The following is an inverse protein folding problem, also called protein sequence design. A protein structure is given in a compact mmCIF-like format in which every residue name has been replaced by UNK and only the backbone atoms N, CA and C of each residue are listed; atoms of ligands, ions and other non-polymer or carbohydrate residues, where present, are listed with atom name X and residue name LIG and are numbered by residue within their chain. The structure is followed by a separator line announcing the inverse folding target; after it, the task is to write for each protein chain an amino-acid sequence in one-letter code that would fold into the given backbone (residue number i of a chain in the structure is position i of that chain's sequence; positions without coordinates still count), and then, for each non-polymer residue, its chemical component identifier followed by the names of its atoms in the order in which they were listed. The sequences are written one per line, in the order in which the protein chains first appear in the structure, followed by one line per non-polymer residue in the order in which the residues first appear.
data_IF_893048771919
#
_entry.id   IF_893048771919
#
_cell.length_a   1.000
_cell.length_b   1.000
_cell.length_c   1.000
_cell.angle_alpha   90.00
_cell.angle_beta   90.00
_cell.angle_gamma   90.00
#
_symmetry.space_group_name_H-M   'P 1'
#
loop_
_entity.id
_entity.type
_entity.pdbx_description
1 polymer ?
#
# COMPACT_ATOMS: atom_id res chain seq x y z
N UNK A 1 24.21 -3.20 -7.87
CA UNK A 1 22.92 -3.53 -6.81
C UNK A 1 21.66 -3.20 -7.78
N UNK A 2 20.46 -2.63 -7.39
CA UNK A 2 19.42 -2.42 -8.48
C UNK A 2 18.58 -0.93 -7.79
N UNK A 3 19.18 -0.68 -6.63
CA UNK A 3 19.15 0.52 -6.16
C UNK A 3 20.21 1.14 -5.29
N UNK A 4 20.03 2.41 -4.87
CA UNK A 4 21.16 3.31 -3.86
C UNK A 4 20.73 2.67 -2.83
N UNK A 5 22.30 2.44 -2.40
CA UNK A 5 22.25 1.81 -0.60
C UNK A 5 22.35 3.04 0.16
N UNK A 6 22.70 4.32 -0.26
CA UNK A 6 23.03 5.22 0.77
C UNK A 6 22.41 6.24 0.10
N UNK A 7 21.26 6.40 0.04
CA UNK A 7 20.28 7.78 -0.56
C UNK A 7 20.25 9.37 0.52
N UNK A 8 20.26 9.92 -0.45
CA UNK A 8 19.80 11.23 0.19
C UNK A 8 18.53 11.69 -0.15
N UNK A 9 17.28 11.16 0.85
CA UNK A 9 16.23 12.28 0.44
C UNK A 9 16.35 13.41 0.62
N UNK A 10 15.17 14.15 -0.19
CA UNK A 10 15.84 15.40 -0.83
C UNK A 10 13.70 16.11 -0.66
N UNK A 11 12.90 16.86 -0.15
CA UNK A 11 12.43 17.34 -0.20
C UNK A 11 12.10 18.22 -1.72
N UNK A 12 11.31 17.93 -2.45
CA UNK A 12 11.83 18.52 -3.48
C UNK A 12 10.92 19.63 -4.06
N UNK A 13 9.59 19.63 -3.61
CA UNK A 13 8.67 20.93 -3.66
C UNK A 13 7.51 20.46 -2.52
N UNK A 14 7.33 21.60 -1.66
CA UNK A 14 6.35 21.86 -1.01
C UNK A 14 5.28 23.04 -0.46
N UNK A 15 4.34 22.80 0.15
CA UNK A 15 3.43 23.71 0.33
C UNK A 15 2.77 23.69 1.44
N UNK A 16 1.71 24.36 1.47
CA UNK A 16 0.65 23.97 3.02
C UNK A 16 -0.38 22.71 2.88
N UNK A 17 0.13 22.26 1.70
CA UNK A 17 -1.49 21.01 1.43
C UNK A 17 -0.40 20.08 0.30
N UNK A 18 1.13 20.12 0.61
CA UNK A 18 1.56 18.95 -0.14
C UNK A 18 3.24 18.91 0.39
N UNK A 19 4.23 17.77 0.33
CA UNK A 19 4.95 17.19 0.14
C UNK A 19 5.46 16.59 -0.94
N UNK A 20 6.49 16.90 -1.60
CA UNK A 20 7.01 15.96 -2.61
C UNK A 20 8.89 15.35 -1.87
N UNK A 21 9.05 14.21 -2.40
CA UNK A 21 10.05 13.80 -2.21
C UNK A 21 11.12 13.22 -3.22
N UNK A 22 12.06 13.56 -3.26
CA UNK A 22 13.00 12.53 -4.23
C UNK A 22 13.58 11.73 -3.24
N UNK A 23 13.76 10.25 -3.62
CA UNK A 23 14.25 9.42 -3.37
C UNK A 23 15.45 8.25 -3.41
N UNK A 24 16.37 9.44 -4.44
CA UNK A 24 17.40 9.11 -4.84
C UNK A 24 17.82 8.01 -5.11
N UNK A 25 17.15 7.12 -5.79
CA UNK A 25 17.38 5.79 -6.23
C UNK A 25 17.27 4.75 -5.38
N UNK A 26 16.39 4.91 -3.89
CA UNK A 26 16.27 3.81 -3.00
C UNK A 26 15.61 2.95 -2.70
N UNK A 27 15.34 1.82 -1.85
CA UNK A 27 14.29 1.52 -1.22
C UNK A 27 13.07 2.56 -1.16
N UNK A 28 11.72 1.50 -1.77
CA UNK A 28 10.42 2.83 -1.26
C UNK A 28 10.10 3.48 -0.10
N UNK A 29 10.53 2.70 1.00
CA UNK A 29 10.01 2.76 2.25
C UNK A 29 10.38 4.30 3.02
N UNK A 30 11.55 4.34 3.23
CA UNK A 30 11.78 5.98 3.51
C UNK A 30 11.79 6.94 2.76
N UNK A 31 11.84 7.60 1.71
CA UNK A 31 10.83 7.81 0.71
C UNK A 31 9.64 8.67 1.44
N UNK A 32 8.64 7.43 1.10
CA UNK A 32 7.43 7.26 0.84
C UNK A 32 6.98 7.39 2.74
N UNK A 33 7.33 7.14 3.77
CA UNK A 33 7.28 7.16 4.93
C UNK A 33 7.66 8.75 5.54
N UNK A 34 8.65 9.32 4.88
CA UNK A 34 8.97 11.21 4.87
C UNK A 34 7.95 11.40 4.13
N UNK A 35 7.62 11.00 2.70
CA UNK A 35 6.00 11.88 2.55
C UNK A 35 4.51 11.90 2.98
N UNK A 36 4.84 10.70 3.61
CA UNK A 36 3.31 10.21 4.61
C UNK A 36 3.10 11.34 5.94
N UNK A 37 4.51 11.17 6.79
CA UNK A 37 4.73 12.09 8.02
C UNK A 37 4.64 13.68 7.61
N UNK A 38 5.04 14.67 6.74
CA UNK A 38 4.78 15.59 6.23
C UNK A 38 3.52 15.75 5.85
N UNK A 39 2.52 14.84 5.29
CA UNK A 39 1.24 14.80 4.31
C UNK A 39 0.49 14.87 5.94
N UNK A 40 0.50 14.24 6.91
CA UNK A 40 0.17 13.71 8.39
C UNK A 40 0.50 15.55 8.93
N UNK A 41 1.25 15.69 9.54
CA UNK A 41 1.28 16.97 10.05
C UNK A 41 0.60 17.89 9.60
N UNK A 42 0.74 18.29 7.86
CA UNK A 42 -0.45 19.48 6.74
C UNK A 42 -1.71 19.32 7.19
N UNK A 43 -2.41 17.92 7.10
CA UNK A 43 -3.60 17.36 7.15
C UNK A 43 -3.85 17.77 8.85
N UNK A 44 -3.23 17.75 9.80
CA UNK A 44 -3.81 17.91 11.01
C UNK A 44 -4.36 19.60 11.11
N UNK A 45 -3.18 20.68 10.57
CA UNK A 45 -3.29 21.73 10.19
C UNK A 45 -4.51 22.67 8.93
N UNK A 46 -4.36 21.85 8.32
CA UNK A 46 -5.52 22.54 6.86
C UNK A 46 -6.53 21.43 6.60
N UNK A 47 -6.77 19.80 6.96
CA UNK A 47 -7.59 19.57 7.09
C UNK A 47 -7.57 18.16 6.19
N UNK A 48 -6.72 18.76 4.79
CA UNK A 48 -6.49 17.50 3.89
C UNK A 48 -5.13 18.06 3.51
N UNK A 49 -4.10 16.84 3.18
CA UNK A 49 -3.25 17.02 2.44
C UNK A 49 -2.60 15.81 1.79
N UNK A 50 -1.74 16.08 0.95
CA UNK A 50 -0.45 15.03 -0.10
C UNK A 50 0.21 14.73 -0.21
N UNK A 51 1.15 13.43 0.21
CA UNK A 51 2.49 13.27 0.12
C UNK A 51 2.84 12.76 -1.04
N UNK A 52 4.08 12.79 -1.55
CA UNK A 52 4.63 12.18 -2.95
C UNK A 52 5.72 11.56 -2.36
N UNK A 53 6.22 10.57 -3.23
CA UNK A 53 7.93 10.67 -3.51
C UNK A 53 8.20 9.68 -4.90
N UNK A 54 9.12 10.11 -5.67
CA UNK A 54 9.67 10.02 -7.23
C UNK A 54 11.25 9.61 -6.84
N UNK A 55 11.52 8.79 -7.73
CA UNK A 55 12.92 7.70 -7.85
C UNK A 55 12.85 6.61 -6.86
N UNK A 56 12.39 5.88 -6.58
CA UNK A 56 12.27 4.89 -5.53
C UNK A 56 12.03 3.47 -6.31
N UNK A 57 12.30 2.26 -5.65
CA UNK A 57 11.90 1.22 -5.67
C UNK A 57 10.64 0.58 -4.87
N UNK A 58 10.67 -0.42 -4.91
CA UNK A 58 9.09 -0.58 -3.88
C UNK A 58 8.89 -0.66 -2.44
N UNK A 59 7.79 -0.27 -2.34
CA UNK A 59 8.07 0.76 -1.25
C UNK A 59 7.15 -0.77 0.36
N UNK A 60 6.97 -1.81 -0.10
CA UNK A 60 6.28 -2.67 0.89
C UNK A 60 5.24 -2.93 0.71
N UNK A 61 4.01 -2.79 1.71
CA UNK A 61 2.64 -3.16 1.96
C UNK A 61 1.93 -1.53 1.41
N UNK A 62 1.29 -1.21 1.16
CA UNK A 62 0.50 0.09 0.83
C UNK A 62 -0.13 0.45 2.48
N UNK A 63 -0.38 -0.42 2.95
CA UNK A 63 -1.37 -0.17 4.50
C UNK A 63 -0.40 0.24 5.17
N UNK A 64 0.81 0.23 5.61
CA UNK A 64 1.94 0.44 6.36
C UNK A 64 1.84 2.22 6.51
N UNK A 65 2.05 2.73 5.65
CA UNK A 65 1.69 4.50 5.41
C UNK A 65 -0.13 4.76 6.14
N UNK A 66 -0.66 4.08 5.54
CA UNK A 66 -2.10 4.07 5.94
C UNK A 66 -2.21 3.70 7.49
N UNK A 67 -1.90 3.10 8.44
CA UNK A 67 -1.60 2.86 9.70
C UNK A 67 -1.24 3.72 10.23
N UNK A 68 0.22 4.26 9.77
CA UNK A 68 0.71 5.33 10.39
C UNK A 68 0.03 6.77 9.97
N UNK A 69 -0.85 6.81 9.48
CA UNK A 69 -1.55 8.02 9.32
C UNK A 69 -2.86 8.03 10.23
N UNK A 70 -3.70 6.68 10.61
CA UNK A 70 -4.36 6.46 11.32
C UNK A 70 -4.35 6.16 12.63
N UNK A 71 -2.77 6.25 13.21
CA UNK A 71 -2.53 6.32 14.39
C UNK A 71 -2.82 7.96 14.96
N UNK A 72 -2.79 8.89 14.56
CA UNK A 72 -2.93 10.31 14.00
C UNK A 72 -3.99 10.78 13.86
N UNK A 73 -4.77 9.90 13.87
CA UNK A 73 -6.81 10.32 13.81
C UNK A 73 -6.94 10.82 12.04
N UNK A 74 -6.38 9.96 11.09
CA UNK A 74 -6.63 10.34 9.88
C UNK A 74 -7.31 9.30 8.80
N UNK A 75 -8.21 9.41 8.02
CA UNK A 75 -8.39 8.74 7.16
C UNK A 75 -6.82 8.94 5.71
N UNK A 76 -6.72 8.06 5.33
CA UNK A 76 -5.27 7.77 4.58
C UNK A 76 -5.74 6.93 3.19
N UNK A 77 -5.12 7.23 2.27
CA UNK A 77 -4.90 6.65 1.21
C UNK A 77 -3.88 6.31 0.18
N UNK A 78 -2.68 5.04 0.29
CA UNK A 78 -1.64 4.93 -0.18
C UNK A 78 -1.19 4.01 -1.61
N UNK A 79 -0.82 4.35 -2.29
CA UNK A 79 -0.45 4.13 -3.53
C UNK A 79 0.67 3.79 -4.13
N UNK A 80 1.53 2.53 -4.76
CA UNK A 80 2.72 2.64 -5.71
C UNK A 80 2.78 2.41 -6.89
N UNK A 81 2.70 3.00 -7.69
CA UNK A 81 2.95 3.34 -8.89
C UNK A 81 4.15 3.19 -10.26
N UNK A 82 4.82 2.74 -11.48
CA UNK A 82 5.56 2.71 -12.02
C UNK A 82 5.59 3.13 -13.09
N UNK A 83 6.33 4.04 -14.35
CA UNK A 83 5.65 3.99 -15.57
C UNK A 83 7.61 3.74 -16.22
N UNK A 84 7.00 3.18 -17.55
CA UNK A 84 5.37 3.20 -18.46
C UNK A 84 4.76 1.56 -17.46
N UNK A 85 5.09 0.42 -17.06
CA UNK A 85 4.30 -0.66 -16.23
C UNK A 85 5.14 -1.03 -15.26
N UNK A 86 4.12 -0.95 -14.22
CA UNK A 86 4.54 -1.93 -12.58
C UNK A 86 5.13 -3.10 -12.88
N UNK A 87 4.43 -3.70 -14.01
CA UNK A 87 5.47 -5.24 -14.72
C UNK A 87 5.91 -5.37 -15.74
N UNK A 88 7.01 -6.04 -15.72
CA UNK A 88 7.66 -6.28 -17.04
C UNK A 88 7.93 -7.53 -17.02
N UNK A 89 7.39 -8.72 -15.73
CA UNK A 89 7.48 -9.76 -16.19
C UNK A 89 6.07 -10.67 -16.90
N UNK A 90 5.08 -9.59 -17.24
CA UNK A 90 3.68 -10.44 -17.87
C UNK A 90 4.15 -10.15 -19.52
N UNK A 91 4.73 -11.52 -19.90
CA UNK A 91 5.12 -11.80 -20.83
C UNK A 91 4.16 -12.04 -22.61
N UNK A 92 2.83 -12.10 -21.99
CA UNK A 92 1.65 -12.26 -22.41
C UNK A 92 0.75 -11.21 -22.53
N UNK A 93 1.51 -9.96 -21.79
CA UNK A 93 0.57 -8.40 -22.38
C UNK A 93 -1.27 -8.60 -22.10
N UNK A 94 -1.36 -9.27 -20.92
CA UNK A 94 -2.69 -9.72 -21.13
C UNK A 94 -3.19 -8.37 -20.52
N UNK A 95 -4.36 -7.83 -20.68
CA UNK A 95 -5.35 -6.59 -20.15
C UNK A 95 -5.92 -7.47 -18.51
N UNK A 96 -6.19 -8.63 -18.84
CA UNK A 96 -6.50 -9.19 -17.34
C UNK A 96 -5.20 -9.22 -16.07
N UNK A 97 -3.94 -9.54 -16.91
CA UNK A 97 -2.86 -9.32 -16.22
C UNK A 97 -1.98 -7.94 -16.40
N UNK A 98 -3.19 -7.00 -16.25
CA UNK A 98 -2.25 -5.72 -16.79
C UNK A 98 -1.20 -5.09 -15.46
N UNK A 99 -1.15 -5.40 -14.21
CA UNK A 99 -0.91 -4.82 -13.78
C UNK A 99 -0.86 -5.33 -11.95
N UNK A 100 -0.36 -5.47 -11.16
CA UNK A 100 -0.56 -5.45 -9.78
C UNK A 100 0.13 -4.47 -8.77
N UNK A 101 -0.12 -3.52 -9.25
CA UNK A 101 0.69 -2.12 -8.14
C UNK A 101 -0.34 -2.10 -6.40
N UNK A 102 0.36 -2.44 -5.27
CA UNK A 102 -0.87 -2.40 -4.02
C UNK A 102 -1.26 -0.78 -3.81
N UNK A 103 -2.47 -0.84 -3.39
CA UNK A 103 -3.19 0.62 -3.14
C UNK A 103 -4.09 -0.06 -1.81
N UNK A 104 -3.72 1.01 -0.68
CA UNK A 104 -4.65 0.65 0.36
C UNK A 104 -5.51 1.89 0.70
N UNK A 105 -6.57 2.01 1.52
CA UNK A 105 -7.52 2.93 1.85
C UNK A 105 -7.71 2.21 3.76
N UNK A 106 -8.07 3.68 4.60
CA UNK A 106 -7.95 3.43 5.80
C UNK A 106 -8.68 4.25 6.95
N UNK A 107 -9.51 3.69 7.20
CA UNK A 107 -10.33 5.06 8.79
C UNK A 107 -10.54 4.53 10.21
N UNK A 108 -9.65 4.65 10.61
CA UNK A 108 -9.98 4.07 12.40
C UNK A 108 -11.14 4.13 12.50
N UNK A 109 -11.50 2.96 13.60
CA UNK A 109 -12.74 2.67 14.54
C UNK A 109 -12.39 3.74 15.68
N UNK A 110 -13.33 3.82 16.56
CA UNK A 110 -12.95 3.96 18.28
C UNK A 110 -12.70 3.08 19.08
N UNK A 111 -13.52 1.73 19.03
CA UNK A 111 -12.92 0.74 19.54
C UNK A 111 -12.56 -0.33 18.92
N UNK A 112 -13.35 -0.58 18.20
CA UNK A 112 -13.36 -1.75 17.18
C UNK A 112 -12.52 -1.74 15.82
N UNK A 113 -12.29 -2.76 15.04
CA UNK A 113 -11.07 -2.80 14.17
C UNK A 113 -11.42 -1.46 13.21
N UNK A 114 -10.28 -0.90 12.61
CA UNK A 114 -10.29 -0.46 11.22
C UNK A 114 -11.15 -1.09 10.32
N UNK A 115 -11.53 0.17 9.47
CA UNK A 115 -12.20 0.06 8.16
C UNK A 115 -10.64 0.03 7.28
N UNK A 116 -9.98 -1.17 6.59
CA UNK A 116 -8.70 -1.24 5.59
C UNK A 116 -9.19 -1.86 4.56
N UNK A 117 -9.10 -1.42 3.42
CA UNK A 117 -8.66 -1.97 2.33
C UNK A 117 -7.48 -1.95 1.59
N UNK A 118 -6.57 -3.11 2.24
CA UNK A 118 -5.02 -3.19 1.63
C UNK A 118 -4.80 -4.19 0.76
N UNK A 119 -4.71 -3.92 -0.62
CA UNK A 119 -4.73 -5.08 -1.61
C UNK A 119 -3.57 -5.16 -2.88
N UNK A 120 -3.34 -5.86 -3.57
CA UNK A 120 -2.68 -6.09 -4.95
C UNK A 120 -4.11 -5.31 -5.59
N UNK A 121 -4.31 -4.63 -7.09
CA UNK A 121 -5.21 -4.34 -7.35
C UNK A 121 -5.47 -5.32 -8.80
N UNK A 122 -4.56 -6.54 -8.76
CA UNK A 122 -4.97 -7.53 -9.76
C UNK A 122 -6.12 -8.57 -9.13
N UNK A 123 -6.84 -8.99 -9.79
CA UNK A 123 -7.88 -10.28 -9.00
C UNK A 123 -6.97 -11.33 -9.14
N UNK A 124 -5.70 -11.75 -10.01
CA UNK A 124 -5.53 -12.52 -10.39
C UNK A 124 -3.64 -12.50 -10.17
N UNK A 125 -2.86 -12.99 -9.82
CA UNK A 125 -1.59 -13.08 -10.00
C UNK A 125 -0.77 -13.15 -11.50
N UNK A 126 0.31 -12.39 -11.56
CA UNK A 126 1.03 -12.76 -12.78
C UNK A 126 0.87 -13.94 -13.24
N UNK A 127 1.49 -14.57 -12.81
CA UNK A 127 1.82 -16.81 -12.54
C UNK A 127 0.85 -17.47 -13.12
N UNK A 128 -0.66 -16.71 -12.66
CA UNK A 128 -1.49 -17.67 -12.29
C UNK A 128 -2.08 -17.55 -14.20
N UNK A 129 -2.40 -19.06 -14.18
CA UNK A 129 -2.35 -19.57 -16.19
C UNK A 129 -3.85 -21.09 -15.98
N UNK A 130 -4.36 -20.92 -17.20
CA UNK A 130 -4.61 -22.55 -16.83
C UNK A 130 -6.25 -21.98 -17.91
N UNK A 131 -6.85 -23.63 -18.09
CA UNK A 131 -8.69 -23.16 -18.47
C UNK A 131 -9.45 -22.18 -17.78
N UNK A 132 -9.42 -22.69 -15.88
CA UNK A 132 -10.25 -22.42 -15.15
C UNK A 132 -10.06 -20.89 -15.03
N UNK A 133 -9.04 -20.13 -14.96
CA UNK A 133 -8.98 -19.13 -15.28
C UNK A 133 -9.02 -17.95 -16.37
N UNK A 134 -8.80 -18.45 -17.35
CA UNK A 134 -9.65 -18.38 -18.98
C UNK A 134 -11.00 -18.37 -18.73
N UNK A 135 -11.51 -19.56 -17.81
CA UNK A 135 -13.24 -19.14 -17.63
C UNK A 135 -13.60 -18.42 -17.33
N UNK A 136 -12.47 -17.66 -16.18
CA UNK A 136 -13.14 -16.55 -15.37
C UNK A 136 -13.32 -15.29 -15.59
N UNK A 137 -12.13 -15.29 -17.05
CA UNK A 137 -12.34 -14.03 -17.88
C UNK A 137 -13.66 -14.11 -18.21
N UNK A 138 -13.76 -14.58 -18.83
CA UNK A 138 -15.26 -14.75 -19.63
C UNK A 138 -16.58 -14.96 -18.67
N UNK A 139 -16.79 -15.65 -17.84
CA UNK A 139 -17.81 -15.47 -16.54
C UNK A 139 -18.05 -14.24 -15.76
N UNK A 140 -16.70 -13.74 -15.42
CA UNK A 140 -16.61 -12.44 -14.55
C UNK A 140 -15.88 -11.01 -15.57
N UNK A 141 -16.08 -10.82 -16.47
CA UNK A 141 -15.22 -9.74 -17.63
C UNK A 141 -15.52 -8.74 -16.49
N UNK A 142 -16.33 -7.83 -15.81
CA UNK A 142 -16.38 -7.03 -15.39
C UNK A 142 -15.66 -6.77 -13.64
N UNK A 143 -15.20 -7.92 -13.44
CA UNK A 143 -14.25 -7.83 -12.05
C UNK A 143 -12.82 -7.67 -12.76
N UNK A 144 -12.68 -7.97 -13.74
CA UNK A 144 -11.25 -7.99 -14.45
C UNK A 144 -10.91 -6.50 -15.24
N UNK A 145 -12.31 -6.02 -15.93
CA UNK A 145 -12.13 -4.44 -16.03
C UNK A 145 -11.72 -3.59 -15.04
N UNK A 146 -12.69 -3.52 -13.73
CA UNK A 146 -12.40 -3.02 -12.68
C UNK A 146 -10.96 -3.42 -11.99
N UNK A 147 -10.35 -4.05 -11.81
CA UNK A 147 -8.88 -4.36 -11.58
C UNK A 147 -7.69 -3.53 -12.43
N UNK A 148 -8.31 -3.62 -13.91
CA UNK A 148 -7.40 -2.63 -14.87
C UNK A 148 -7.75 -1.41 -14.17
N UNK A 149 -8.58 -0.70 -13.87
CA UNK A 149 -8.90 0.08 -14.01
C UNK A 149 -8.58 0.99 -12.38
N UNK A 150 -8.39 0.11 -11.39
CA UNK A 150 -7.61 0.25 -10.52
C UNK A 150 -5.90 0.25 -10.91
N UNK A 151 -5.24 -0.58 -11.40
CA UNK A 151 -4.00 -0.50 -11.54
C UNK A 151 -3.82 0.54 -12.68
N UNK A 152 -4.59 1.03 -13.56
CA UNK A 152 -4.36 2.21 -14.06
C UNK A 152 -4.22 3.26 -13.24
N UNK A 153 -5.60 3.64 -12.05
CA UNK A 153 -5.19 4.71 -11.78
C UNK A 153 -4.01 4.24 -10.32
N UNK A 154 -3.41 3.06 -9.89
CA UNK A 154 -2.48 3.17 -9.49
C UNK A 154 -1.28 3.66 -10.11
N UNK A 155 -1.02 3.23 -10.94
CA UNK A 155 -0.19 3.60 -12.54
C UNK A 155 -0.04 5.17 -12.49
N UNK A 156 -1.25 5.60 -12.71
CA UNK A 156 -1.25 7.02 -12.74
C UNK A 156 -0.65 7.96 -11.78
N UNK A 157 -1.20 7.58 -10.65
CA UNK A 157 -0.83 8.56 -9.23
C UNK A 157 0.53 8.08 -9.26
N UNK A 158 0.92 6.87 -8.99
CA UNK A 158 2.23 6.62 -7.79
C UNK A 158 2.89 6.44 -9.07
N UNK A 159 2.82 6.79 -10.29
CA UNK A 159 3.59 6.82 -11.24
C UNK A 159 3.62 7.99 -12.70
N UNK A 160 3.08 8.35 -13.19
CA UNK A 160 2.75 9.29 -13.95
C UNK A 160 2.37 10.83 -13.50
N UNK A 161 1.93 10.93 -12.42
CA UNK A 161 1.49 11.83 -11.51
C UNK A 161 2.81 12.48 -10.86
N UNK A 162 3.57 11.46 -10.61
CA UNK A 162 4.80 11.85 -9.92
C UNK A 162 6.08 11.89 -10.54
N UNK A 163 5.90 12.30 -11.68
CA UNK A 163 7.31 12.59 -12.71
C UNK A 163 7.94 11.45 -13.21
N UNK A 164 7.14 10.00 -12.73
CA UNK A 164 8.24 8.90 -13.51
C UNK A 164 8.02 8.75 -15.15
N UNK A 165 7.48 9.66 -15.62
CA UNK A 165 7.65 9.93 -16.88
C UNK A 165 8.37 11.29 -17.84
N UNK A 166 8.87 11.51 -16.69
CA UNK A 166 10.08 12.42 -16.83
C UNK A 166 10.96 12.20 -17.52
N UNK A 167 12.67 12.93 -18.00
CA UNK A 167 13.44 12.44 -18.65
C UNK A 167 14.76 12.47 -17.07
N UNK A 168 14.41 13.53 -16.15
CA UNK A 168 15.35 13.02 -14.80
C UNK A 168 14.91 11.73 -14.30
N UNK A 169 13.67 11.28 -14.32
CA UNK A 169 13.38 9.64 -13.88
C UNK A 169 14.01 8.93 -14.61
N UNK A 170 14.13 9.00 -15.99
CA UNK A 170 15.10 8.41 -16.64
C UNK A 170 16.40 7.61 -16.56
N UNK A 171 16.98 9.01 -16.14
CA UNK A 171 18.06 9.29 -15.86
C UNK A 171 18.26 8.19 -14.47
N UNK A 172 17.97 8.51 -13.34
CA UNK A 172 17.73 7.69 -12.42
C UNK A 172 17.47 6.45 -12.57
N UNK A 173 16.59 5.94 -13.21
CA UNK A 173 16.68 4.43 -13.81
C UNK A 173 17.67 3.97 -14.40
N UNK A 174 18.08 4.41 -15.09
CA UNK A 174 19.59 4.19 -15.92
C UNK A 174 21.03 3.64 -15.00
N UNK A 175 20.79 4.83 -14.12
CA UNK A 175 21.60 4.29 -12.96
C UNK A 175 21.06 3.60 -12.09
N UNK A 176 20.41 3.72 -11.41
CA UNK A 176 19.56 2.42 -10.51
C UNK A 176 18.28 1.47 -11.29
N UNK A 177 18.70 0.78 -11.79
CA UNK A 177 17.12 0.08 -12.49
C UNK A 177 15.81 -0.48 -11.58
N UNK A 178 16.20 -0.13 -10.29
CA UNK A 178 15.43 -0.92 -9.58
C UNK A 178 14.22 0.59 -8.89
N UNK A 179 14.90 1.74 -9.09
CA UNK A 179 14.19 2.48 -9.05
C UNK A 179 13.03 3.47 -9.74
N UNK A 180 12.53 2.74 -10.66
CA UNK A 180 11.66 2.62 -11.52
C UNK A 180 9.95 3.27 -10.68
N UNK A 181 9.70 3.50 -9.71
CA UNK A 181 8.48 3.72 -9.22
C UNK A 181 8.38 4.70 -8.31
N UNK A 182 7.35 5.59 -8.05
CA UNK A 182 6.89 6.38 -7.12
C UNK A 182 5.64 6.55 -6.41
N UNK A 183 5.63 6.68 -5.18
CA UNK A 183 4.15 6.72 -4.41
C UNK A 183 3.67 7.94 -4.52
N UNK A 184 2.40 8.05 -3.87
CA UNK A 184 1.70 8.85 -3.25
C UNK A 184 0.52 8.26 -2.28
N UNK A 185 0.56 9.34 -1.48
CA UNK A 185 -0.47 9.82 -0.23
C UNK A 185 -1.33 10.68 -0.06
N UNK A 186 -2.23 10.48 -0.02
CA UNK A 186 -3.49 10.79 0.34
C UNK A 186 -4.34 11.22 2.15
N UNK A 187 -4.05 12.12 2.84
CA UNK A 187 -4.23 12.30 4.18
C UNK A 187 -5.69 13.23 4.61
N UNK A 188 -6.73 12.77 5.33
CA UNK A 188 -7.13 13.38 5.58
C UNK A 188 -7.65 13.70 6.86
N UNK A 189 -7.74 14.54 7.84
CA UNK A 189 -8.34 14.49 9.18
C UNK A 189 -9.67 14.14 9.50
N UNK A 190 -9.56 13.44 10.78
CA UNK A 190 -10.88 12.60 10.62
C UNK A 190 -12.31 13.75 10.86
N UNK A 191 -11.51 15.58 11.48
CA UNK A 191 -12.37 16.30 12.14
C UNK A 191 -12.88 16.63 11.36
N UNK A 192 -12.96 16.80 9.94
CA UNK A 192 -12.99 17.63 8.21
C UNK A 192 -14.32 17.83 8.47
N UNK A 193 -15.02 16.93 8.67
CA UNK A 193 -16.65 17.06 8.29
C UNK A 193 -17.65 17.13 9.65
N UNK A 194 -17.36 16.18 10.24
CA UNK A 194 -17.94 15.78 11.65
C UNK A 194 -17.08 15.52 12.58
N UNK A 195 -17.39 15.83 14.22
CA UNK A 195 -16.21 15.37 14.93
C UNK A 195 -15.48 14.16 14.87
N UNK A 196 -14.28 14.09 15.37
CA UNK A 196 -13.23 12.81 14.86
C UNK A 196 -13.92 11.61 15.17
N UNK A 197 -14.86 11.69 16.71
CA UNK A 197 -15.23 10.87 17.63
C UNK A 197 -16.77 10.16 17.24
N UNK A 198 -17.45 11.13 16.59
CA UNK A 198 -18.44 10.64 15.58
C UNK A 198 -18.02 9.98 14.57
N UNK A 199 -17.25 10.35 13.84
CA UNK A 199 -16.93 10.02 12.58
C UNK A 199 -16.21 8.14 13.09
N UNK A 200 -15.16 7.92 13.77
CA UNK A 200 -14.81 6.91 14.67
C UNK A 200 -16.33 5.49 15.05
N UNK A 201 -16.53 6.01 15.79
CA UNK A 201 -18.22 5.32 16.50
C UNK A 201 -18.88 5.07 15.13
N UNK A 202 -18.68 5.87 14.41
CA UNK A 202 -19.75 5.44 13.02
C UNK A 202 -19.50 4.08 12.11
N UNK A 203 -18.00 4.37 12.14
CA UNK A 203 -17.22 2.73 11.26
C UNK A 203 -17.06 1.75 12.07
N UNK A 204 -16.91 1.98 13.32
CA UNK A 204 -17.67 0.47 14.63
C UNK A 204 -19.13 0.60 14.44
N UNK A 205 -19.97 1.35 14.30
CA UNK A 205 -21.42 1.34 13.65
C UNK A 205 -21.42 0.29 12.35
N UNK A 206 -20.60 1.07 11.51
CA UNK A 206 -21.16 0.26 10.04
C UNK A 206 -20.78 -1.44 9.93
N UNK A 207 -19.15 -1.59 10.74
CA UNK A 207 -18.59 -3.06 10.90
C UNK A 207 -19.34 -3.97 11.76
N UNK A 208 -20.28 -3.67 12.74
CA UNK A 208 -20.89 -4.43 13.73
C UNK A 208 -22.43 -4.57 12.54
N UNK A 209 -22.90 -3.47 12.28
CA UNK A 209 -24.29 -3.29 11.34
C UNK A 209 -23.88 -4.75 9.94
N UNK A 210 -22.33 -5.06 9.68
CA UNK A 210 -22.48 -5.78 8.36
C UNK A 210 -22.28 -7.19 9.14
N UNK A 211 -21.76 -7.01 10.21
CA UNK A 211 -21.43 -8.70 10.74
C UNK A 211 -22.89 -9.27 11.63
N UNK A 212 -23.70 -8.32 11.47
CA UNK A 212 -24.88 -8.65 12.36
C UNK A 212 -26.17 -9.00 11.84
N UNK A 213 -25.98 -7.92 10.24
CA UNK A 213 -27.18 -7.79 9.44
C UNK A 213 -26.72 -9.02 8.23
N UNK A 214 -25.78 -9.08 8.11
CA UNK A 214 -25.29 -9.51 6.62
C UNK A 214 -25.08 -10.82 6.45
N UNK A 215 -25.32 -11.60 5.26
CA UNK A 215 -24.94 -12.91 5.07
C UNK A 215 -24.26 -12.96 4.61
N UNK A 216 -23.07 -14.47 5.61
CA UNK A 216 -21.52 -14.11 4.97
C UNK A 216 -21.47 -15.45 3.80
N UNK A 217 -19.87 -14.73 3.03
CA UNK A 217 -19.83 -15.06 1.76
C UNK A 217 -19.78 -16.98 2.03
N UNK A 218 -20.17 -17.58 1.05
CA UNK A 218 -19.65 -18.77 1.37
C UNK A 218 -18.77 -19.60 1.63
N UNK A 219 -18.17 -19.85 2.43
CA UNK A 219 -17.04 -20.47 2.80
C UNK A 219 -16.29 -19.41 4.35
N UNK A 220 -17.23 -18.44 4.93
CA UNK A 220 -16.96 -17.60 5.68
C UNK A 220 -17.91 -17.81 6.98
N UNK A 221 -17.38 -17.80 7.89
CA UNK A 221 -18.39 -18.39 9.71
C UNK A 221 -19.32 -17.08 9.56
N UNK A 222 -18.60 -15.61 8.68
CA UNK A 222 -19.13 -14.32 9.83
C UNK A 222 -18.89 -13.15 8.35
N UNK A 223 -20.05 -12.37 8.34
CA UNK A 223 -20.04 -11.06 7.35
C UNK A 223 -19.17 -10.52 7.95
N UNK A 224 -18.10 -9.82 7.23
CA UNK A 224 -17.22 -9.21 7.78
C UNK A 224 -16.57 -7.71 6.53
N UNK A 225 -15.89 -6.89 7.11
CA UNK A 225 -15.23 -6.07 6.17
C UNK A 225 -13.97 -5.98 5.86
N UNK A 226 -13.46 -5.36 5.09
CA UNK A 226 -11.45 -5.49 5.15
C UNK A 226 -11.37 -5.03 6.52
N UNK A 227 -10.20 -5.30 7.00
CA UNK A 227 -9.29 -5.15 8.08
C UNK A 227 -9.84 -5.88 9.37
N UNK A 228 -11.08 -6.47 9.28
CA UNK A 228 -11.18 -7.30 10.44
C UNK A 228 -10.54 -8.09 10.91
N UNK A 229 -10.30 -9.22 9.50
CA UNK A 229 -9.63 -10.19 10.20
C UNK A 229 -8.16 -10.03 10.77
N UNK A 230 -7.28 -8.82 9.71
CA UNK A 230 -6.04 -7.81 9.89
C UNK A 230 -5.86 -7.60 11.55
N UNK A 231 -6.67 -7.07 11.40
CA UNK A 231 -6.90 -6.22 13.22
C UNK A 231 -6.95 -8.09 14.25
N UNK A 232 -7.84 -8.59 14.08
CA UNK A 232 -7.67 -9.65 15.03
C UNK A 232 -6.07 -10.55 15.53
N UNK A 233 -5.87 -10.85 13.59
CA UNK A 233 -5.06 -11.49 13.59
C UNK A 233 -3.51 -10.56 14.15
N UNK A 234 -3.00 -9.35 14.22
CA UNK A 234 -2.79 -8.02 14.72
C UNK A 234 -2.69 -8.15 16.71
N UNK A 235 -3.47 -8.42 16.76
CA UNK A 235 -4.13 -8.84 18.51
C UNK A 235 -3.29 -10.14 19.09
N UNK A 236 -3.87 -11.34 18.24
CA UNK A 236 -3.26 -12.63 18.64
C UNK A 236 -2.08 -12.40 18.32
N UNK A 237 -1.20 -11.72 17.07
CA UNK A 237 0.33 -12.10 17.38
C UNK A 237 1.09 -11.21 18.47
N UNK A 238 0.60 -9.82 18.48
CA UNK A 238 1.03 -9.16 19.96
C UNK A 238 1.38 -9.82 20.93
N UNK A 239 0.38 -10.75 21.14
CA UNK A 239 0.14 -12.00 22.32
C UNK A 239 0.99 -13.31 22.51
N UNK A 240 0.90 -13.58 21.18
CA UNK A 240 1.17 -14.81 21.07
C UNK A 240 2.33 -14.85 20.39
N UNK A 241 3.12 -14.21 19.74
CA UNK A 241 4.36 -13.72 18.90
C UNK A 241 3.83 -14.16 17.46
N UNK A 242 4.39 -13.41 16.48
CA UNK A 242 4.30 -14.03 14.65
C UNK A 242 4.93 -15.85 14.80
N UNK A 243 3.78 -16.61 14.16
CA UNK A 243 3.84 -17.73 13.68
C UNK A 243 4.98 -17.81 12.64
N UNK A 244 6.13 -17.93 12.60
CA UNK A 244 6.81 -18.26 11.75
C UNK A 244 7.08 -19.65 11.01
N UNK A 245 7.31 -20.34 10.26
CA UNK A 245 8.01 -21.49 9.71
C UNK A 245 9.54 -21.72 10.26
N UNK A 246 9.68 -22.60 10.24
CA UNK A 246 11.28 -23.36 10.19
C UNK A 246 12.46 -22.83 9.49
N UNK A 247 11.73 -22.88 7.98
CA UNK A 247 12.39 -22.74 7.18
C UNK A 247 12.75 -21.11 6.63
N UNK A 248 11.80 -20.52 6.88
CA UNK A 248 12.20 -18.84 7.25
C UNK A 248 13.30 -18.66 8.18
N UNK A 249 12.81 -18.87 9.64
CA UNK A 249 13.95 -18.77 10.86
C UNK A 249 15.22 -19.22 10.04
N UNK A 250 15.56 -20.04 9.65
CA UNK A 250 16.79 -20.68 9.05
C UNK A 250 16.81 -19.17 7.96
N UNK A 251 16.37 -19.15 6.77
CA UNK A 251 16.92 -18.10 6.16
C UNK A 251 17.16 -16.72 6.74
N UNK A 252 16.28 -16.88 7.57
CA UNK A 252 16.55 -15.27 8.44
C UNK A 252 17.66 -15.26 9.15
N UNK A 253 18.34 -16.35 10.06
CA UNK A 253 19.62 -16.84 10.82
C UNK A 253 20.54 -16.38 9.66
N UNK A 254 20.72 -17.16 8.82
CA UNK A 254 22.09 -17.28 7.97
C UNK A 254 22.03 -15.80 7.11
N UNK A 255 21.19 -15.46 6.54
CA UNK A 255 21.06 -13.52 5.93
C UNK A 255 21.38 -12.82 7.30
N UNK A 256 21.10 -12.58 8.70
CA UNK A 256 21.19 -12.17 10.04
C UNK A 256 23.11 -12.79 9.85
N UNK A 257 23.65 -13.99 9.86
CA UNK A 257 24.98 -14.03 10.12
C UNK A 257 25.55 -13.88 8.96
N UNK A 258 25.55 -13.51 8.01
CA UNK A 258 26.14 -13.14 6.64
C UNK A 258 26.10 -11.78 6.30
N UNK A 259 25.45 -10.85 7.23
CA UNK A 259 25.13 -9.34 7.52
C UNK A 259 25.67 -9.13 8.82
N UNK A 260 26.80 -9.97 9.62
CA UNK A 260 26.58 -9.62 10.97
C UNK A 260 25.75 -8.87 11.94
N UNK A 261 24.45 -9.44 11.71
CA UNK A 261 23.12 -9.26 12.44
C UNK A 261 22.94 -9.81 13.28
N UNK A 262 22.92 -10.09 14.51
CA UNK A 262 22.15 -11.87 15.07
C UNK A 262 20.68 -11.80 15.02
N UNK A 263 19.90 -13.02 14.97
CA UNK A 263 18.44 -12.59 14.97
C UNK A 263 18.18 -12.84 16.43
N UNK A 264 17.06 -11.82 16.64
CA UNK A 264 16.64 -11.63 17.73
C UNK A 264 16.06 -12.63 18.68
N UNK A 265 15.65 -13.86 18.35
CA UNK A 265 15.30 -15.63 18.86
C UNK A 265 16.13 -15.83 19.24
N UNK A 266 17.45 -16.28 19.04
CA UNK A 266 19.36 -17.03 19.20
C UNK A 266 19.60 -16.00 20.84
#
# INVERSE_FOLDING_TARGET
GRGNPRPHLKVIRATDTHGYIDGDGSLGYAPTMLATEKAIAKAKNKGVAVGAACHLGHYGSAGHYVHRAMEEGCFAFSVQGAYPQYYTSNKDKRAATYGNPPLCFGIPGQEGPPLVLDGATCILADYQRGPEIEALESLIPAAFFKSMGYTGIATALGGVFVGQAQEEALAVTERWPGARMGSFVWVMDLGLFAPAAQVRAGIDALISHVREEMIPLKGYDEATLPGTMEHRKTQEYSREGIPMGIEDLGRLEKTGGDLGVAAPWV
#
